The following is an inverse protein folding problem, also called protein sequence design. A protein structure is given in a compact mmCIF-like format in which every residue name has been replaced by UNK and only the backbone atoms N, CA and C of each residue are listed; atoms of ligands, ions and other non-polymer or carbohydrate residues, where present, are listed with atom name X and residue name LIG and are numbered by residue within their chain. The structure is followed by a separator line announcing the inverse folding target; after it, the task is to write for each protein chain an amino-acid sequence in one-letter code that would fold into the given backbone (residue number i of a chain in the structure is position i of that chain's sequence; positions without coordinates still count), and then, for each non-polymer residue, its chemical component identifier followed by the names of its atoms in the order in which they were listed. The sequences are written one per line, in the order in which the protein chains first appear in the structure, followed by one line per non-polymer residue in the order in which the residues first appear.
data_IF_254633726590
#
_entry.id   IF_254633726590
#
_cell.length_a   1.000
_cell.length_b   1.000
_cell.length_c   1.000
_cell.angle_alpha   90.00
_cell.angle_beta   90.00
_cell.angle_gamma   90.00
#
_symmetry.space_group_name_H-M   'P 1'
#
loop_
_entity.id
_entity.type
_entity.pdbx_description
1 polymer ?
#
# COMPACT_ATOMS: atom_id res chain seq x y z
N UNK A 1 -6.70 -26.26 78.65
CA UNK A 1 -6.90 -27.39 78.51
C UNK A 1 -7.09 -27.32 76.74
N UNK A 2 -6.41 -27.52 75.67
CA UNK A 2 -4.71 -27.88 75.40
C UNK A 2 -4.07 -26.60 75.55
N UNK A 3 -2.49 -26.58 75.69
CA UNK A 3 -1.93 -25.38 74.80
C UNK A 3 -0.76 -26.28 74.15
N UNK A 4 -1.38 -25.19 72.92
CA UNK A 4 -0.60 -25.28 71.17
C UNK A 4 0.83 -24.52 71.63
N UNK A 5 1.58 -25.62 71.37
CA UNK A 5 3.23 -25.93 71.40
C UNK A 5 3.55 -24.51 70.58
N UNK A 6 4.83 -23.24 70.57
CA UNK A 6 5.25 -22.77 69.48
C UNK A 6 6.29 -23.67 69.03
N UNK A 7 6.62 -23.57 67.82
CA UNK A 7 7.90 -24.26 67.15
C UNK A 7 7.99 -23.19 66.62
N UNK A 8 9.45 -22.66 67.27
CA UNK A 8 10.35 -21.91 66.50
C UNK A 8 10.78 -22.45 65.39
N UNK A 9 10.87 -22.32 64.18
CA UNK A 9 11.38 -22.00 63.03
C UNK A 9 12.80 -21.10 62.65
N UNK A 10 13.85 -21.02 63.01
CA UNK A 10 14.75 -20.37 62.59
C UNK A 10 15.17 -20.18 61.44
N UNK A 11 14.85 -18.46 61.03
CA UNK A 11 15.01 -18.54 59.41
C UNK A 11 16.24 -18.60 58.92
N UNK A 12 16.50 -18.69 57.82
CA UNK A 12 17.33 -19.31 57.08
C UNK A 12 17.80 -18.08 56.52
N UNK A 13 19.32 -18.45 57.19
CA UNK A 13 20.46 -16.99 56.52
C UNK A 13 20.33 -16.34 54.78
N UNK A 14 19.58 -15.12 55.07
CA UNK A 14 19.36 -14.43 53.88
C UNK A 14 20.68 -14.12 53.52
N UNK A 15 20.80 -14.26 52.22
CA UNK A 15 22.54 -13.92 51.79
C UNK A 15 22.89 -12.45 52.05
N UNK A 16 23.97 -12.16 51.96
CA UNK A 16 24.49 -10.85 52.31
C UNK A 16 23.88 -10.13 51.32
N UNK A 17 23.39 -8.36 51.40
CA UNK A 17 22.46 -7.48 50.55
C UNK A 17 23.19 -7.64 49.30
N UNK A 18 24.67 -7.38 49.63
CA UNK A 18 25.40 -7.20 47.87
C UNK A 18 25.39 -8.41 47.11
N UNK A 19 24.85 -9.54 47.08
CA UNK A 19 24.58 -10.78 46.70
C UNK A 19 23.17 -10.76 46.03
N UNK A 20 22.38 -10.22 46.91
CA UNK A 20 20.82 -10.22 46.07
C UNK A 20 20.95 -8.82 45.12
N UNK A 21 21.56 -7.97 45.23
CA UNK A 21 22.04 -6.41 44.74
C UNK A 21 22.47 -7.36 43.23
N UNK A 22 23.24 -7.92 43.07
CA UNK A 22 24.35 -8.25 42.32
C UNK A 22 23.35 -9.14 41.14
N UNK A 23 22.49 -10.39 42.14
CA UNK A 23 21.76 -10.93 41.65
C UNK A 23 19.93 -10.40 40.35
N UNK A 24 19.72 -9.61 41.42
CA UNK A 24 18.65 -8.45 40.74
C UNK A 24 19.46 -8.05 39.58
N UNK A 25 20.79 -7.32 38.94
CA UNK A 25 20.72 -6.35 38.42
C UNK A 25 20.96 -7.70 37.08
N UNK A 26 21.77 -8.76 37.81
CA UNK A 26 22.10 -9.60 35.90
C UNK A 26 20.72 -10.60 35.96
N UNK A 27 19.65 -10.73 36.51
CA UNK A 27 18.43 -10.91 35.83
C UNK A 27 17.51 -9.90 35.40
N UNK A 28 17.57 -8.40 35.71
CA UNK A 28 17.38 -7.55 34.55
C UNK A 28 18.52 -7.32 33.82
N UNK A 29 19.21 -7.83 33.54
CA UNK A 29 20.18 -7.82 32.31
C UNK A 29 19.69 -8.52 31.52
N UNK A 30 19.78 -10.17 31.97
CA UNK A 30 18.92 -11.24 31.25
C UNK A 30 17.25 -11.18 30.38
N UNK A 31 16.79 -10.18 31.51
CA UNK A 31 15.55 -9.91 31.00
C UNK A 31 15.39 -8.79 29.84
N UNK A 32 16.24 -7.67 29.90
CA UNK A 32 16.14 -6.64 29.15
C UNK A 32 17.53 -7.10 27.97
N UNK A 33 17.85 -8.37 27.58
CA UNK A 33 18.31 -9.14 26.84
C UNK A 33 17.40 -9.92 25.60
N UNK A 34 16.69 -10.63 26.52
CA UNK A 34 15.73 -11.31 25.83
C UNK A 34 14.52 -10.01 25.53
N UNK A 35 13.95 -9.05 26.29
CA UNK A 35 13.19 -8.07 25.69
C UNK A 35 13.91 -7.57 23.93
N UNK A 36 14.85 -7.54 23.96
CA UNK A 36 15.86 -7.13 22.74
C UNK A 36 15.88 -8.09 21.76
N UNK A 37 16.05 -9.27 22.00
CA UNK A 37 15.68 -10.67 21.05
C UNK A 37 14.41 -10.60 21.01
N UNK A 38 13.07 -10.20 21.75
CA UNK A 38 12.21 -10.65 21.28
C UNK A 38 11.54 -9.27 20.49
N UNK A 39 12.20 -7.90 20.68
CA UNK A 39 12.08 -6.91 19.61
C UNK A 39 12.00 -7.13 18.19
N UNK A 40 13.53 -7.65 18.07
CA UNK A 40 14.03 -8.29 16.99
C UNK A 40 13.12 -9.17 15.94
N UNK A 41 13.00 -10.19 17.09
CA UNK A 41 11.74 -11.29 16.46
C UNK A 41 10.64 -10.26 15.79
N UNK A 42 10.07 -9.52 16.50
CA UNK A 42 8.54 -8.98 16.40
C UNK A 42 8.37 -8.18 15.00
N UNK A 43 9.85 -7.35 14.74
CA UNK A 43 10.05 -6.73 14.20
C UNK A 43 11.02 -7.99 12.53
N UNK A 44 10.04 -8.79 12.80
CA UNK A 44 10.82 -9.94 11.42
C UNK A 44 9.04 -10.02 10.99
N UNK A 45 8.86 -8.54 10.20
CA UNK A 45 7.73 -8.98 9.30
C UNK A 45 8.70 -9.73 8.25
N UNK A 46 7.98 -10.83 7.15
CA UNK A 46 8.76 -11.92 6.62
C UNK A 46 9.29 -11.03 5.45
N UNK A 47 10.11 -10.36 5.73
CA UNK A 47 10.72 -10.14 4.33
C UNK A 47 11.95 -10.76 3.94
N UNK A 48 11.79 -11.95 4.55
CA UNK A 48 12.71 -13.39 3.30
C UNK A 48 12.05 -13.90 2.60
N UNK A 49 10.90 -13.17 1.91
CA UNK A 49 10.09 -13.55 0.90
C UNK A 49 10.83 -12.27 -0.04
N UNK A 50 11.29 -11.40 -0.14
CA UNK A 50 11.64 -10.59 -0.98
C UNK A 50 13.43 -10.04 -0.95
N UNK A 51 14.14 -10.62 0.13
CA UNK A 51 15.10 -10.39 0.16
C UNK A 51 16.21 -11.48 0.05
N UNK A 52 17.31 -11.55 -1.08
CA UNK A 52 18.18 -12.39 -1.39
C UNK A 52 17.48 -13.49 -2.76
N UNK A 53 16.75 -12.90 -3.84
CA UNK A 53 17.33 -12.85 -5.35
C UNK A 53 17.18 -11.89 -6.18
N UNK A 54 18.49 -11.78 -6.85
CA UNK A 54 18.76 -10.77 -7.42
C UNK A 54 17.68 -10.66 -8.67
N UNK A 55 16.76 -9.49 -7.99
CA UNK A 55 14.95 -9.14 -8.70
C UNK A 55 16.07 -9.14 -10.57
N UNK A 56 15.05 -9.28 -11.28
CA UNK A 56 15.66 -9.42 -12.65
C UNK A 56 14.31 -8.12 -12.47
N UNK A 57 14.49 -6.80 -12.93
CA UNK A 57 13.50 -5.69 -13.07
C UNK A 57 12.53 -6.30 -14.28
N UNK A 58 11.17 -6.60 -13.79
CA UNK A 58 10.15 -6.84 -14.52
C UNK A 58 9.23 -5.92 -15.55
N UNK A 59 9.36 -6.38 -16.75
CA UNK A 59 9.31 -5.15 -17.49
C UNK A 59 7.80 -6.03 -18.47
N UNK A 60 7.18 -6.84 -17.61
CA UNK A 60 5.76 -6.78 -18.13
C UNK A 60 4.71 -6.10 -17.90
N UNK A 61 4.00 -5.15 -18.95
CA UNK A 61 2.80 -4.25 -18.30
C UNK A 61 1.76 -4.54 -16.47
N UNK A 62 2.11 -3.94 -15.76
CA UNK A 62 1.58 -4.02 -14.53
C UNK A 62 0.63 -3.00 -13.93
N UNK A 63 -0.60 -3.72 -13.66
CA UNK A 63 -1.57 -2.55 -12.97
C UNK A 63 -1.47 -2.77 -10.99
N UNK A 64 -1.42 -2.22 -10.64
CA UNK A 64 -1.09 -1.98 -8.86
C UNK A 64 -2.68 -1.77 -8.47
N UNK A 65 -3.06 -2.43 -7.35
CA UNK A 65 -4.83 -2.20 -6.68
C UNK A 65 -4.34 -1.72 -5.27
N UNK A 66 -4.17 -0.76 -4.99
CA UNK A 66 -3.72 -0.01 -3.62
C UNK A 66 -4.98 0.58 -3.11
N UNK A 67 -4.83 1.03 -1.58
CA UNK A 67 -5.77 1.74 -1.09
C UNK A 67 -5.56 1.60 0.72
N UNK A 68 -6.81 1.90 0.88
CA UNK A 68 -6.73 1.69 2.50
C UNK A 68 -7.35 0.02 2.69
N UNK A 69 -7.44 -0.24 4.12
CA UNK A 69 -8.71 -1.79 4.23
C UNK A 69 -9.67 -1.20 4.39
N UNK A 70 -10.16 -2.26 4.04
CA UNK A 70 -11.60 -2.45 3.81
C UNK A 70 -12.31 -1.89 2.71
N UNK A 71 -11.48 -1.38 1.79
CA UNK A 71 -11.64 -0.98 0.39
C UNK A 71 -12.16 -1.50 -0.96
N UNK A 72 -12.67 -2.59 -0.44
CA UNK A 72 -12.17 -3.85 -1.35
C UNK A 72 -11.62 -4.46 -2.92
N UNK A 73 -10.03 -4.38 -1.99
CA UNK A 73 -9.15 -4.50 -3.04
C UNK A 73 -9.40 -5.65 -3.96
N UNK A 74 -8.96 -6.25 -2.62
CA UNK A 74 -8.99 -7.84 -3.08
C UNK A 74 -10.47 -8.66 -3.59
N UNK A 75 -11.10 -7.65 -3.20
CA UNK A 75 -12.34 -8.30 -3.50
C UNK A 75 -12.53 -7.95 -5.41
N UNK A 76 -11.41 -6.76 -6.07
CA UNK A 76 -11.61 -6.73 -7.27
C UNK A 76 -10.55 -7.05 -7.85
N UNK A 77 -9.52 -7.28 -7.38
CA UNK A 77 -9.06 -8.39 -7.80
C UNK A 77 -9.49 -9.86 -7.65
N UNK A 78 -9.78 -10.39 -7.22
CA UNK A 78 -10.44 -12.11 -7.74
C UNK A 78 -11.19 -11.76 -8.38
N UNK A 79 -12.19 -10.52 -8.50
CA UNK A 79 -13.44 -10.17 -9.60
C UNK A 79 -12.80 -10.22 -10.79
N UNK A 80 -11.55 -9.38 -11.10
CA UNK A 80 -10.68 -8.77 -12.37
C UNK A 80 -10.08 -10.52 -13.12
N UNK A 81 -9.14 -11.46 -12.07
CA UNK A 81 -8.67 -12.11 -12.54
C UNK A 81 -9.43 -13.54 -12.77
N UNK A 82 -11.03 -14.03 -11.82
CA UNK A 82 -11.74 -14.74 -12.38
C UNK A 82 -12.39 -14.25 -13.84
N UNK A 83 -12.94 -13.16 -14.48
CA UNK A 83 -12.97 -12.59 -15.09
C UNK A 83 -12.58 -12.71 -16.34
N UNK A 84 -10.78 -12.15 -16.15
CA UNK A 84 -9.94 -12.77 -17.30
C UNK A 84 -9.50 -14.18 -17.65
N UNK A 85 -9.88 -15.15 -16.95
CA UNK A 85 -9.69 -16.61 -16.48
C UNK A 85 -10.73 -16.99 -17.26
N UNK A 86 -11.89 -16.55 -17.37
CA UNK A 86 -13.59 -16.86 -17.84
C UNK A 86 -13.50 -16.42 -19.43
N UNK A 87 -12.94 -15.26 -19.79
CA UNK A 87 -12.86 -14.61 -20.81
C UNK A 87 -11.54 -15.46 -21.94
N UNK A 88 -10.32 -16.11 -21.55
CA UNK A 88 -9.55 -16.88 -21.84
C UNK A 88 -10.29 -18.60 -22.33
N UNK A 89 -10.74 -18.99 -21.32
CA UNK A 89 -11.41 -19.63 -21.60
C UNK A 89 -12.30 -20.32 -22.83
N UNK A 90 -13.05 -18.99 -22.80
CA UNK A 90 -14.06 -18.67 -24.01
C UNK A 90 -13.46 -18.33 -25.56
N UNK A 91 -12.25 -18.08 -25.24
CA UNK A 91 -11.65 -17.53 -26.36
C UNK A 91 -10.53 -18.88 -27.32
N UNK A 92 -10.40 -20.01 -26.21
CA UNK A 92 -9.81 -21.26 -26.43
C UNK A 92 -10.88 -22.40 -26.95
N UNK A 93 -11.78 -22.33 -26.58
CA UNK A 93 -13.32 -23.27 -27.08
C UNK A 93 -13.38 -22.75 -28.36
N UNK A 94 -13.05 -24.21 -29.19
CA UNK A 94 -14.13 -24.54 -30.23
C UNK A 94 -14.75 -25.13 -29.68
N UNK A 95 -16.17 -24.89 -30.75
CA UNK A 95 -17.72 -25.42 -30.43
C UNK A 95 -18.77 -24.74 -29.91
N UNK A 96 -19.30 -24.14 -30.82
CA UNK A 96 -20.75 -25.17 -31.60
C UNK A 96 -21.50 -25.20 -30.59
N UNK A 97 -22.58 -23.71 -30.35
CA UNK A 97 -24.03 -24.12 -30.35
C UNK A 97 -24.45 -22.62 -29.81
N UNK A 98 -25.19 -22.03 -31.13
CA UNK A 98 -25.47 -21.19 -31.41
C UNK A 98 -26.91 -21.89 -30.79
N UNK A 99 -27.69 -21.33 -29.49
CA UNK A 99 -29.37 -20.85 -28.92
C UNK A 99 -29.16 -21.26 -27.66
N UNK A 100 -28.88 -20.07 -26.88
CA UNK A 100 -29.27 -19.64 -25.39
C UNK A 100 -28.78 -18.60 -25.11
N UNK A 101 -29.16 -17.42 -25.87
CA UNK A 101 -28.57 -16.09 -25.55
C UNK A 101 -29.22 -15.10 -24.46
N UNK A 102 -30.71 -16.05 -24.29
CA UNK A 102 -31.79 -15.46 -22.77
C UNK A 102 -31.53 -15.60 -21.64
N UNK A 103 -30.54 -16.74 -21.28
CA UNK A 103 -29.96 -17.57 -19.94
C UNK A 103 -28.64 -17.28 -19.13
N UNK A 104 -27.98 -16.69 -20.06
CA UNK A 104 -26.48 -16.61 -19.96
C UNK A 104 -26.33 -15.05 -18.85
N UNK A 105 -27.44 -14.39 -19.08
CA UNK A 105 -26.93 -12.87 -18.34
C UNK A 105 -27.52 -12.66 -17.02
N UNK A 106 -27.93 -14.53 -16.11
CA UNK A 106 -28.38 -14.42 -15.13
C UNK A 106 -27.13 -15.62 -14.15
N UNK A 107 -26.11 -15.84 -15.49
CA UNK A 107 -25.39 -17.25 -14.75
C UNK A 107 -23.91 -16.93 -15.02
N UNK A 108 -23.92 -16.07 -15.57
CA UNK A 108 -22.52 -15.08 -16.10
C UNK A 108 -21.86 -13.77 -14.94
N UNK A 109 -22.87 -13.51 -14.14
CA UNK A 109 -22.54 -12.30 -13.15
C UNK A 109 -22.10 -12.51 -11.94
N UNK A 110 -22.04 -13.07 -11.32
CA UNK A 110 -20.96 -13.28 -10.54
C UNK A 110 -19.61 -14.00 -10.00
N UNK A 111 -18.61 -13.12 -10.86
CA UNK A 111 -16.94 -13.36 -10.44
C UNK A 111 -16.45 -12.87 -9.42
N UNK A 112 -17.60 -12.14 -8.28
CA UNK A 112 -17.40 -11.86 -6.52
C UNK A 112 -17.09 -13.81 -6.07
N UNK A 113 -15.94 -13.48 -5.04
CA UNK A 113 -15.67 -14.72 -4.15
C UNK A 113 -17.21 -14.72 -3.90
N UNK A 114 -17.52 -16.62 -3.44
CA UNK A 114 -18.22 -17.08 -2.90
C UNK A 114 -18.52 -16.42 -1.30
N UNK A 115 -17.51 -16.46 -0.38
CA UNK A 115 -17.23 -16.77 0.72
C UNK A 115 -16.83 -15.12 1.48
N UNK A 116 -17.25 -14.24 0.55
CA UNK A 116 -16.45 -13.05 0.98
C UNK A 116 -14.89 -13.10 0.78
N UNK A 117 -14.56 -11.83 1.66
CA UNK A 117 -12.52 -11.96 1.74
C UNK A 117 -12.32 -11.49 3.19
N UNK A 118 -11.12 -11.87 3.16
CA UNK A 118 -11.07 -11.57 4.85
C UNK A 118 -9.70 -10.51 4.53
N UNK A 119 -9.33 -9.78 5.57
CA UNK A 119 -7.80 -8.67 5.34
C UNK A 119 -6.45 -9.80 5.35
N UNK A 120 -6.34 -9.38 3.76
CA UNK A 120 -5.02 -9.77 3.47
C UNK A 120 -3.74 -9.32 4.01
N UNK A 121 -2.88 -9.85 4.78
CA UNK A 121 -1.27 -9.74 5.24
C UNK A 121 -0.71 -9.83 4.37
N UNK A 122 -0.66 -10.56 3.07
CA UNK A 122 0.29 -10.93 2.02
C UNK A 122 0.00 -9.85 0.94
N UNK A 123 1.10 -9.34 -0.18
CA UNK A 123 0.04 -9.47 -1.76
C UNK A 123 -0.56 -10.69 -2.40
N UNK A 124 -1.28 -10.43 -3.18
CA UNK A 124 -1.77 -11.61 -4.08
C UNK A 124 -1.40 -10.86 -5.87
N UNK A 125 -1.04 -11.91 -6.58
CA UNK A 125 -0.26 -11.54 -7.86
C UNK A 125 -1.13 -12.15 -8.79
N UNK A 126 -1.70 -12.04 -9.79
CA UNK A 126 -1.57 -13.03 -11.24
C UNK A 126 -0.89 -12.39 -12.38
N UNK A 127 -0.12 -13.36 -12.81
CA UNK A 127 1.28 -13.03 -13.80
C UNK A 127 0.65 -13.21 -14.89
N UNK A 128 -0.52 -13.74 -15.37
CA UNK A 128 -1.78 -14.06 -16.63
C UNK A 128 -2.75 -13.08 -16.83
N UNK A 129 -2.48 -11.66 -16.14
CA UNK A 129 -4.01 -11.12 -16.24
C UNK A 129 -3.99 -10.29 -17.56
N UNK A 130 -5.80 -10.92 -18.12
CA UNK A 130 -6.09 -10.44 -19.66
C UNK A 130 -7.04 -8.84 -19.11
N UNK A 131 -6.75 -8.05 -20.01
CA UNK A 131 -7.66 -6.99 -19.59
C UNK A 131 -9.70 -7.25 -20.25
N UNK A 132 -10.11 -6.78 -19.20
CA UNK A 132 -11.32 -7.00 -19.57
C UNK A 132 -12.22 -6.89 -20.47
N UNK A 133 -11.56 -6.04 -21.54
CA UNK A 133 -12.50 -5.98 -22.66
C UNK A 133 -11.93 -6.22 -23.58
N UNK A 134 -10.98 -5.92 -24.37
CA UNK A 134 -9.54 -5.96 -25.16
C UNK A 134 -9.74 -7.52 -25.15
N UNK A 135 -10.78 -8.42 -26.13
CA UNK A 135 -9.85 -9.63 -26.61
C UNK A 135 -8.82 -9.64 -27.28
N UNK A 136 -8.61 -8.29 -28.24
CA UNK A 136 -7.73 -8.63 -29.17
C UNK A 136 -6.24 -8.36 -28.64
N UNK A 137 -5.94 -7.83 -27.15
CA UNK A 137 -4.38 -7.55 -26.79
C UNK A 137 -3.88 -8.69 -26.51
N UNK A 138 -3.46 -9.75 -26.87
CA UNK A 138 -2.71 -10.98 -26.64
C UNK A 138 -1.84 -11.25 -25.23
N UNK A 139 -1.33 -9.60 -25.49
CA UNK A 139 -0.18 -9.60 -23.94
C UNK A 139 -0.83 -9.68 -22.88
N UNK A 140 -0.19 -10.47 -22.28
CA UNK A 140 0.15 -10.66 -20.64
C UNK A 140 -0.06 -9.45 -20.05
N UNK A 141 -0.40 -9.00 -18.96
CA UNK A 141 -0.11 -8.08 -17.71
C UNK A 141 -0.11 -8.92 -16.20
N UNK A 142 0.28 -7.87 -15.99
CA UNK A 142 0.52 -8.43 -14.58
C UNK A 142 -0.63 -7.81 -13.30
N UNK A 143 -1.62 -7.86 -12.46
CA UNK A 143 -2.40 -7.77 -11.35
C UNK A 143 -1.62 -7.98 -10.27
N UNK A 144 -1.62 -6.97 -9.60
CA UNK A 144 -1.13 -7.44 -8.09
C UNK A 144 -2.33 -6.53 -6.87
N UNK A 145 -2.83 -6.90 -5.82
CA UNK A 145 -2.69 -6.65 -4.76
C UNK A 145 -2.41 -6.19 -3.73
N UNK A 146 -2.30 -5.21 -3.18
CA UNK A 146 -1.39 -4.61 -1.98
C UNK A 146 -2.37 -4.73 -0.77
N UNK A 147 -1.80 -5.22 0.26
CA UNK A 147 -2.52 -5.40 1.72
C UNK A 147 -2.96 -3.29 1.98
N UNK A 148 -3.75 -3.76 2.21
CA UNK A 148 -4.14 -1.74 2.95
C UNK A 148 -3.96 -1.85 4.51
N UNK A 149 -3.20 -2.50 5.15
CA UNK A 149 -2.33 -1.92 6.17
C UNK A 149 -1.22 -0.92 6.00
N UNK A 150 -1.62 0.46 6.81
CA UNK A 150 -0.61 1.57 6.17
C UNK A 150 1.01 0.99 6.01
N UNK A 151 1.35 0.32 7.97
CA UNK A 151 2.61 -0.19 7.96
C UNK A 151 3.39 -1.41 6.76
N UNK A 152 2.18 -2.44 6.29
CA UNK A 152 2.78 -3.27 4.99
C UNK A 152 2.36 -2.24 4.30
N UNK A 153 1.87 -1.76 3.34
CA UNK A 153 1.71 -0.52 1.77
C UNK A 153 2.47 0.27 1.80
N UNK A 154 3.67 1.02 3.01
CA UNK A 154 3.99 1.74 2.78
C UNK A 154 5.43 1.28 2.54
N UNK A 155 5.95 -0.31 2.97
CA UNK A 155 7.50 -0.89 2.59
C UNK A 155 6.89 -1.44 1.20
N UNK A 156 5.69 -1.97 0.80
CA UNK A 156 6.01 -2.88 -0.42
C UNK A 156 5.37 -1.76 -1.19
N UNK A 157 4.67 -0.63 -1.63
CA UNK A 157 4.93 0.31 -2.14
C UNK A 157 5.85 0.63 -2.90
N UNK A 158 7.19 0.90 -2.08
CA UNK A 158 8.06 1.62 -2.96
C UNK A 158 9.24 0.48 -3.61
N UNK A 159 8.80 -0.96 -3.03
CA UNK A 159 9.04 -2.05 -3.49
C UNK A 159 8.78 -2.32 -5.02
N UNK A 160 7.55 -2.50 -5.19
CA UNK A 160 6.57 -2.73 -6.49
C UNK A 160 7.58 -1.95 -7.59
N UNK A 161 7.43 -0.21 -7.07
CA UNK A 161 7.39 0.92 -7.55
C UNK A 161 9.00 0.61 -8.44
N UNK A 162 9.99 0.34 -7.41
CA UNK A 162 11.30 0.02 -7.63
C UNK A 162 11.23 -1.19 -8.82
N UNK A 163 10.69 -2.31 -8.70
CA UNK A 163 10.94 -3.77 -9.03
C UNK A 163 10.56 -4.01 -10.34
N UNK A 164 9.35 -2.94 -10.37
CA UNK A 164 8.33 -3.19 -11.66
C UNK A 164 8.70 -1.88 -12.60
N UNK A 165 9.67 -2.23 -13.86
CA UNK A 165 9.60 -1.18 -14.86
C UNK A 165 8.46 -0.38 -15.29
N UNK A 166 7.42 -1.12 -16.20
CA UNK A 166 6.31 -0.87 -16.72
C UNK A 166 5.40 -1.03 -16.08
N UNK A 167 4.57 -0.06 -15.01
CA UNK A 167 3.45 -0.04 -14.18
C UNK A 167 2.59 0.78 -15.23
N UNK A 168 1.32 0.36 -15.73
CA UNK A 168 0.62 0.78 -16.63
C UNK A 168 -0.43 1.62 -15.88
N UNK A 169 -0.50 1.53 -14.67
CA UNK A 169 -1.56 2.35 -14.18
C UNK A 169 -1.57 1.62 -12.48
N UNK A 170 -2.67 2.70 -11.81
CA UNK A 170 -2.50 2.34 -10.52
C UNK A 170 -4.11 2.67 -10.23
N UNK A 171 -5.13 1.30 -9.03
CA UNK A 171 -6.05 1.54 -8.86
C UNK A 171 -6.05 2.01 -7.26
N UNK A 172 -6.69 2.80 -7.08
CA UNK A 172 -6.45 3.62 -5.35
C UNK A 172 -7.94 3.48 -5.19
N UNK A 173 -8.67 2.77 -4.41
CA UNK A 173 -9.74 2.38 -4.01
C UNK A 173 -10.06 2.49 -2.58
N UNK A 174 -11.19 3.48 -2.71
CA UNK A 174 -12.14 4.40 -1.42
C UNK A 174 -13.46 3.58 -1.52
N UNK A 175 -13.81 3.31 0.18
CA UNK A 175 -14.76 2.86 0.34
C UNK A 175 -15.64 4.22 0.26
N UNK A 176 -16.71 4.58 -0.37
CA UNK A 176 -17.46 5.79 -1.16
C UNK A 176 -18.07 6.06 0.45
N UNK A 177 -18.69 5.33 1.30
CA UNK A 177 -18.96 5.49 2.84
C UNK A 177 -18.36 5.57 3.70
N UNK A 178 -16.91 6.08 3.60
CA UNK A 178 -15.97 6.23 4.76
C UNK A 178 -16.31 7.40 5.14
N UNK A 179 -16.14 7.93 6.42
CA UNK A 179 -15.84 8.99 7.23
C UNK A 179 -15.04 10.05 6.63
N UNK A 180 -15.43 11.18 6.68
CA UNK A 180 -14.42 12.57 6.38
C UNK A 180 -13.10 12.03 7.01
N UNK A 181 -13.26 11.81 8.61
CA UNK A 181 -11.76 11.52 9.38
C UNK A 181 -10.86 10.33 8.87
N UNK A 182 -12.12 9.64 8.58
CA UNK A 182 -10.96 8.13 7.66
C UNK A 182 -10.62 8.90 6.49
N UNK A 183 -10.95 9.17 5.82
CA UNK A 183 -10.39 9.67 4.42
C UNK A 183 -9.04 10.61 4.60
N UNK A 184 -9.49 11.77 5.57
CA UNK A 184 -8.40 12.33 6.04
C UNK A 184 -6.90 11.63 6.61
N UNK A 185 -7.49 10.74 7.06
CA UNK A 185 -6.19 9.86 7.47
C UNK A 185 -5.43 9.23 6.72
N UNK A 186 -6.36 8.88 5.47
CA UNK A 186 -5.57 8.26 4.90
C UNK A 186 -5.06 8.75 3.77
N UNK A 187 -5.62 10.31 3.25
CA UNK A 187 -5.48 11.50 2.00
C UNK A 187 -3.74 11.37 2.55
N UNK A 188 -2.93 10.85 3.73
CA UNK A 188 -1.19 10.93 4.04
C UNK A 188 -0.69 9.83 2.69
N UNK A 189 -1.04 8.82 2.78
CA UNK A 189 -1.13 7.58 2.32
C UNK A 189 -1.15 8.07 0.63
N UNK A 190 -2.12 8.00 -0.01
CA UNK A 190 -2.50 8.57 -1.16
C UNK A 190 -1.47 9.46 -1.45
N UNK A 191 -1.00 11.36 -1.05
CA UNK A 191 -0.26 12.08 -1.25
C UNK A 191 1.07 11.52 -1.14
N UNK A 192 1.75 10.34 -0.39
CA UNK A 192 3.30 10.40 -0.56
C UNK A 192 2.81 9.14 -1.91
N UNK A 193 2.12 8.50 -1.98
CA UNK A 193 1.63 7.94 -3.15
C UNK A 193 1.79 8.53 -4.61
N UNK A 194 1.18 9.79 -4.79
CA UNK A 194 0.97 10.71 -5.98
C UNK A 194 2.94 11.00 -5.85
N UNK A 195 3.38 11.62 -4.45
CA UNK A 195 4.91 12.01 -4.93
C UNK A 195 5.52 10.72 -5.26
N UNK A 196 5.64 9.93 -5.16
CA UNK A 196 6.55 8.35 -5.46
C UNK A 196 6.20 8.17 -6.93
N UNK A 197 4.98 8.10 -6.98
CA UNK A 197 4.68 8.24 -8.86
C UNK A 197 5.16 9.12 -10.16
N UNK A 198 5.12 10.07 -9.57
CA UNK A 198 5.89 11.49 -10.29
C UNK A 198 7.64 11.25 -9.95
N UNK A 199 7.96 11.11 -9.42
CA UNK A 199 9.31 10.67 -8.76
C UNK A 199 10.02 9.76 -9.91
N UNK A 200 8.92 8.39 -9.88
CA UNK A 200 9.56 7.02 -10.42
C UNK A 200 9.71 7.26 -12.18
N UNK A 201 8.63 8.00 -12.95
CA UNK A 201 8.21 8.28 -14.42
C UNK A 201 8.24 9.30 -14.80
N UNK A 202 9.09 9.75 -15.63
CA UNK A 202 8.95 11.16 -16.31
C UNK A 202 7.94 12.02 -16.76
N UNK A 203 6.76 10.42 -16.88
CA UNK A 203 5.42 11.09 -17.29
C UNK A 203 4.47 10.95 -16.14
N UNK A 204 4.88 10.63 -14.94
CA UNK A 204 4.32 10.36 -14.00
C UNK A 204 4.09 8.86 -14.45
N UNK A 205 2.61 8.15 -13.35
CA UNK A 205 2.21 6.88 -13.28
C UNK A 205 0.36 7.22 -13.55
N UNK A 206 -0.24 7.18 -14.29
CA UNK A 206 -1.73 7.18 -14.41
C UNK A 206 -2.51 6.43 -12.86
N UNK A 207 -3.43 7.22 -11.80
CA UNK A 207 -4.09 6.81 -11.21
C UNK A 207 -5.70 6.56 -11.45
N UNK A 208 -6.10 5.36 -10.81
CA UNK A 208 -7.98 5.49 -11.26
C UNK A 208 -7.59 6.10 -9.09
N UNK A 209 -8.77 6.59 -9.34
CA UNK A 209 -9.38 6.68 -7.70
C UNK A 209 -10.69 6.29 -7.87
N UNK A 210 -10.76 4.67 -7.07
CA UNK A 210 -11.99 3.94 -7.58
C UNK A 210 -13.13 4.50 -6.20
N UNK A 211 -14.35 4.79 -6.42
CA UNK A 211 -15.35 5.33 -5.22
C UNK A 211 -15.86 4.11 -4.93
N UNK A 212 -15.36 3.07 -4.15
CA UNK A 212 -16.55 1.91 -4.54
C UNK A 212 -17.64 1.39 -3.40
N UNK A 213 -18.29 0.46 -3.26
CA UNK A 213 -19.37 0.64 -2.71
C UNK A 213 -20.57 2.00 -2.49
N UNK A 214 -20.78 2.39 -3.98
CA UNK A 214 -21.35 3.42 -4.26
C UNK A 214 -22.90 3.25 -3.70
N UNK A 215 -23.43 1.92 -4.01
CA UNK A 215 -24.97 1.07 -3.61
C UNK A 215 -25.02 0.97 -2.07
N UNK A 216 -24.19 1.52 -1.63
CA UNK A 216 -24.31 2.03 0.07
C UNK A 216 -25.43 3.26 0.29
N UNK A 217 -26.51 3.31 1.27
CA UNK A 217 -26.42 4.74 1.30
C UNK A 217 -25.94 5.29 2.20
N UNK A 218 -25.38 6.63 1.97
CA UNK A 218 -24.55 7.34 2.45
C UNK A 218 -22.99 7.41 1.83
N UNK A 219 -23.10 6.60 0.62
CA UNK A 219 -22.06 6.74 -0.64
C UNK A 219 -21.60 8.41 -0.61
N UNK A 220 -20.85 8.94 -0.46
CA UNK A 220 -20.19 9.84 -1.01
C UNK A 220 -20.21 9.88 -2.77
N UNK A 221 -20.75 11.36 -3.02
CA UNK A 221 -20.35 11.52 -4.79
C UNK A 221 -18.63 11.47 -4.66
N UNK A 222 -18.24 11.99 -6.27
CA UNK A 222 -17.31 12.25 -6.40
C UNK A 222 -16.57 13.39 -6.11
N UNK A 223 -17.37 14.54 -6.60
CA UNK A 223 -16.89 16.03 -5.81
C UNK A 223 -16.85 16.63 -4.81
N UNK A 224 -17.62 15.47 -3.67
CA UNK A 224 -17.40 15.79 -2.23
C UNK A 224 -15.94 14.75 -2.13
N UNK A 225 -15.22 13.77 -2.32
CA UNK A 225 -14.29 13.05 -1.94
C UNK A 225 -12.98 14.07 -2.69
N UNK A 226 -13.12 14.43 -3.96
CA UNK A 226 -12.04 15.05 -4.38
C UNK A 226 -11.91 16.46 -4.18
N UNK A 227 -12.76 16.98 -3.40
CA UNK A 227 -12.71 18.51 -2.71
C UNK A 227 -11.89 18.11 -1.21
N UNK A 228 -13.08 17.16 -0.68
CA UNK A 228 -12.21 16.87 0.77
C UNK A 228 -10.43 16.58 0.75
N UNK A 229 -10.42 15.62 -0.59
CA UNK A 229 -8.68 15.18 -0.75
C UNK A 229 -7.94 16.67 -0.86
N UNK A 230 -8.70 17.71 -2.07
CA UNK A 230 -7.72 19.14 -2.59
C UNK A 230 -7.45 19.47 -1.20
N UNK A 231 -8.16 19.50 -0.01
CA UNK A 231 -8.06 20.36 0.67
C UNK A 231 -6.98 19.72 1.53
N UNK A 232 -6.85 18.60 1.81
CA UNK A 232 -6.29 17.67 2.37
C UNK A 232 -4.72 17.43 1.93
N UNK A 233 -4.68 17.84 0.62
CA UNK A 233 -3.37 17.78 -0.13
C UNK A 233 -3.07 18.72 0.15
N UNK A 234 -3.40 20.33 -0.08
CA UNK A 234 -3.13 21.27 0.15
C UNK A 234 -2.63 21.58 1.24
N UNK A 235 -2.92 21.14 2.92
CA UNK A 235 -2.36 20.90 3.86
C UNK A 235 -0.82 20.18 4.15
N UNK A 236 -0.92 18.91 3.38
CA UNK A 236 0.64 18.40 3.19
C UNK A 236 1.11 18.52 2.59
N UNK A 237 0.76 19.29 1.21
CA UNK A 237 2.14 20.15 0.71
C UNK A 237 2.77 20.86 1.65
N UNK A 238 1.91 22.03 2.08
CA UNK A 238 2.22 23.26 2.81
C UNK A 238 3.47 22.36 3.74
N UNK A 239 2.85 20.96 4.54
CA UNK A 239 4.00 20.60 5.80
C UNK A 239 4.87 19.87 5.14
N UNK A 240 5.14 19.40 3.69
CA UNK A 240 6.25 18.33 3.22
C UNK A 240 7.43 19.92 2.89
N UNK A 241 7.04 21.19 2.28
CA UNK A 241 7.90 22.46 2.23
C UNK A 241 8.20 22.39 3.62
N UNK A 242 7.79 22.89 4.40
CA UNK A 242 7.97 23.55 5.88
C UNK A 242 9.43 22.90 6.57
N UNK A 243 9.12 21.82 6.35
CA UNK A 243 9.65 20.61 6.99
C UNK A 243 11.00 20.18 6.22
N UNK A 244 11.28 20.65 4.47
CA UNK A 244 12.73 20.05 4.43
C UNK A 244 12.92 21.66 3.86
N UNK A 245 12.44 22.71 4.29
CA UNK A 245 13.32 24.09 4.35
C UNK A 245 13.81 24.08 5.98
N UNK A 246 13.12 23.69 6.65
CA UNK A 246 13.66 23.34 8.11
C UNK A 246 15.52 22.89 8.04
N UNK A 247 14.93 21.44 7.45
CA UNK A 247 15.98 20.55 7.33
C UNK A 247 17.39 20.67 6.66
N UNK A 248 17.06 22.06 5.07
CA UNK A 248 18.33 22.83 4.94
C UNK A 248 19.20 23.61 5.70
N UNK A 249 18.31 24.78 6.38
CA UNK A 249 18.83 25.80 7.03
C UNK A 249 19.28 24.87 8.34
N UNK A 250 19.76 23.62 8.60
CA UNK A 250 20.01 22.91 9.89
C UNK A 250 21.66 22.72 9.30
N UNK A 251 21.76 22.66 8.03
CA UNK A 251 23.19 22.01 7.46
C UNK A 251 23.80 22.76 7.56
N UNK A 252 23.46 24.60 7.29
CA UNK A 252 24.38 25.51 7.03
C UNK A 252 24.94 26.09 8.19
N UNK A 253 24.47 25.67 9.71
CA UNK A 253 25.15 26.54 10.49
C UNK A 253 26.21 25.46 11.58
N UNK A 254 26.53 24.26 10.71
CA UNK A 254 27.42 23.47 11.88
C UNK A 254 29.17 22.76 10.92
N UNK A 255 28.94 23.97 9.55
CA UNK A 255 30.03 23.65 8.95
C UNK A 255 31.50 24.79 9.24
N UNK A 256 30.92 25.81 10.05
CA UNK A 256 32.51 26.20 11.21
C UNK A 256 32.80 25.64 12.23
N UNK A 257 33.92 24.60 12.16
CA UNK A 257 35.05 24.17 13.25
C UNK A 257 35.35 22.75 13.10
N UNK A 258 36.44 22.09 12.18
CA UNK A 258 37.46 21.37 12.23
C UNK A 258 38.09 20.89 11.14
N UNK A 259 39.28 20.74 11.03
CA UNK A 259 40.14 20.27 9.85
C UNK A 259 40.27 19.03 9.41
N UNK A 260 40.10 18.39 8.11
CA UNK A 260 40.78 16.97 7.88
C UNK A 260 40.43 15.70 8.54
N UNK A 261 39.57 15.15 8.10
CA UNK A 261 39.90 13.11 7.61
C UNK A 261 38.80 12.80 6.54
N UNK A 262 39.64 12.36 5.33
CA UNK A 262 39.61 11.55 3.98
C UNK A 262 37.99 11.50 3.87
N UNK A 263 37.67 11.61 3.04
CA UNK A 263 36.38 11.06 1.84
C UNK A 263 37.39 9.90 1.18
N UNK A 264 36.89 8.54 0.67
CA UNK A 264 35.65 8.82 -0.47
C UNK A 264 35.35 7.42 0.25
N UNK A 265 33.99 7.40 0.71
CA UNK A 265 32.71 6.39 -0.25
C UNK A 265 31.60 7.39 0.45
N UNK A 266 31.41 8.27 -0.22
CA UNK A 266 30.32 8.73 -0.24
C UNK A 266 29.31 7.90 -1.26
N UNK A 267 28.78 7.32 -1.03
CA UNK A 267 27.28 6.20 -1.57
C UNK A 267 26.83 7.61 -0.98
N UNK A 268 26.95 8.67 -2.23
CA UNK A 268 25.44 9.47 -2.81
C UNK A 268 24.64 9.13 -3.51
N UNK A 269 23.87 7.74 -2.76
CA UNK A 269 22.58 7.94 -3.31
C UNK A 269 21.87 9.30 -3.73
N UNK A 270 22.45 9.78 -5.06
CA UNK A 270 22.09 10.94 -5.18
C UNK A 270 20.44 10.94 -5.60
N UNK A 271 19.19 11.10 -4.49
CA UNK A 271 18.46 11.22 -4.49
C UNK A 271 17.81 12.70 -5.55
N UNK A 272 18.07 12.23 -6.65
CA UNK A 272 18.02 13.56 -7.95
C UNK A 272 17.25 14.84 -7.40
N UNK A 273 17.98 15.79 -7.34
CA UNK A 273 16.84 16.87 -6.58
C UNK A 273 16.12 17.37 -8.06
N UNK A 274 15.23 16.31 -8.72
CA UNK A 274 14.23 16.77 -9.57
C UNK A 274 12.96 16.55 -8.59
N UNK A 275 13.05 16.35 -7.66
CA UNK A 275 11.96 16.41 -6.63
C UNK A 275 11.22 17.61 -6.59
N UNK A 276 9.94 17.16 -7.00
CA UNK A 276 8.44 18.00 -7.41
C UNK A 276 8.59 19.88 -7.41
N UNK A 277 8.54 20.01 -8.92
CA UNK A 277 7.96 21.11 -9.31
C UNK A 277 6.33 21.73 -8.85
N UNK A 278 5.87 20.75 -8.54
CA UNK A 278 4.42 21.20 -8.73
C UNK A 278 3.85 21.44 -7.49
N UNK A 279 4.91 20.99 -6.24
CA UNK A 279 4.54 20.94 -4.33
C UNK A 279 5.19 22.39 -4.73
N UNK A 280 6.22 22.92 -5.58
CA UNK A 280 7.02 23.91 -4.58
C UNK A 280 6.19 25.15 -5.51
N UNK A 281 5.20 24.78 -6.35
CA UNK A 281 4.04 26.32 -6.17
C UNK A 281 3.68 26.91 -5.27
N UNK A 282 3.20 27.65 -5.05
CA UNK A 282 2.27 29.07 -4.06
C UNK A 282 1.10 28.75 -3.91
N UNK A 283 0.66 27.73 -5.07
CA UNK A 283 -0.55 27.78 -5.78
C UNK A 283 -1.20 26.55 -4.90
N UNK A 284 -2.97 26.60 -4.74
CA UNK A 284 -3.25 25.90 -4.09
C UNK A 284 -3.44 24.51 -5.37
N UNK A 285 -3.25 23.05 -4.83
CA UNK A 285 -2.96 22.11 -5.03
C UNK A 285 -4.35 21.84 -6.19
N UNK A 286 -3.65 20.89 -7.26
CA UNK A 286 -4.67 20.40 -8.19
C UNK A 286 -4.20 19.29 -8.77
N UNK A 287 -5.10 17.65 -9.39
CA UNK A 287 -4.52 17.48 -10.07
C UNK A 287 -4.60 17.27 -11.25
N UNK A 288 -4.32 18.46 -11.83
CA UNK A 288 -3.69 18.87 -13.07
C UNK A 288 -2.38 19.31 -12.97
N UNK A 289 -1.82 19.64 -12.04
CA UNK A 289 -0.30 19.95 -11.55
C UNK A 289 0.49 18.44 -12.09
N UNK A 290 0.04 17.54 -11.65
CA UNK A 290 0.43 16.20 -12.08
C UNK A 290 0.70 15.62 -13.24
N UNK A 291 1.88 15.43 -13.60
CA UNK A 291 2.21 14.22 -14.88
C UNK A 291 1.34 13.26 -15.37
N UNK A 292 1.33 12.46 -14.33
CA UNK A 292 0.33 11.38 -14.21
C UNK A 292 -1.16 11.73 -14.06
N UNK A 293 -2.23 11.17 -14.92
CA UNK A 293 -3.39 11.46 -15.04
C UNK A 293 -4.16 10.89 -13.63
N UNK A 294 -5.55 11.57 -13.38
CA UNK A 294 -5.90 11.15 -11.72
C UNK A 294 -7.14 11.27 -12.33
N UNK A 295 -7.78 9.86 -12.24
CA UNK A 295 -9.36 9.72 -12.90
C UNK A 295 -9.95 9.25 -11.65
N UNK A 296 -11.12 9.61 -11.20
CA UNK A 296 -12.22 9.52 -10.16
C UNK A 296 -13.53 9.08 -11.07
N UNK A 297 -13.58 7.58 -10.35
CA UNK A 297 -15.01 6.66 -10.92
C UNK A 297 -15.39 6.08 -9.18
N UNK A 298 -17.19 6.29 -9.22
CA UNK A 298 -18.02 5.58 -8.77
C UNK A 298 -17.96 4.06 -9.17
N UNK A 299 -18.59 3.33 -8.62
CA UNK A 299 -18.79 2.06 -8.68
C UNK A 299 -19.16 0.92 -7.39
N UNK A 300 -19.54 -0.50 -7.96
CA UNK A 300 -19.99 -1.28 -6.59
C UNK A 300 -19.70 -2.38 -7.61
N UNK A 301 -18.39 -2.90 -6.93
CA UNK A 301 -18.48 -4.50 -7.04
C UNK A 301 -19.34 -5.21 -6.90
N UNK A 302 -20.57 -5.15 -5.69
CA UNK A 302 -21.11 -6.34 -5.36
C UNK A 302 -22.51 -5.92 -6.78
N UNK A 303 -22.81 -4.45 -7.22
CA UNK A 303 -23.99 -4.62 -8.08
C UNK A 303 -23.33 -4.54 -9.51
N UNK A 304 -21.64 -4.84 -9.57
CA UNK A 304 -21.69 -5.23 -11.00
C UNK A 304 -21.14 -4.15 -11.51
N UNK A 305 -21.18 -2.59 -11.15
CA UNK A 305 -20.99 -1.43 -11.84
C UNK A 305 -19.65 -1.09 -11.48
N UNK A 306 -18.67 -1.54 -12.60
CA UNK A 306 -17.50 -1.31 -12.82
C UNK A 306 -16.93 -1.61 -13.77
N UNK A 307 -18.01 -1.12 -14.81
CA UNK A 307 -17.38 -1.03 -16.41
C UNK A 307 -16.54 -0.10 -16.73
N UNK A 308 -16.79 1.28 -15.57
CA UNK A 308 -15.74 2.32 -16.50
C UNK A 308 -14.37 2.61 -15.62
N UNK A 309 -14.33 1.21 -14.62
CA UNK A 309 -12.91 0.32 -14.37
C UNK A 309 -12.27 -0.44 -15.31
N UNK A 310 -13.14 -0.98 -15.47
CA UNK A 310 -12.30 -1.90 -16.78
C UNK A 310 -12.34 -1.10 -17.98
N UNK A 311 -12.98 -0.28 -18.33
CA UNK A 311 -12.38 0.57 -19.55
C UNK A 311 -11.22 1.48 -19.32
N UNK A 312 -11.05 2.12 -17.74
CA UNK A 312 -10.17 2.64 -17.89
C UNK A 312 -8.41 1.15 -17.66
N UNK A 313 -9.01 0.68 -17.50
CA UNK A 313 -7.79 -0.39 -17.77
C UNK A 313 -7.06 -0.87 -18.99
N UNK A 314 -8.31 -1.30 -19.64
CA UNK A 314 -7.98 -1.20 -21.23
C UNK A 314 -7.49 0.04 -21.85
N UNK A 315 -7.53 1.08 -21.58
CA UNK A 315 -7.13 2.42 -22.15
C UNK A 315 -5.96 2.72 -21.87
N UNK A 316 -5.36 2.00 -20.46
CA UNK A 316 -4.16 2.49 -20.16
C UNK A 316 -3.03 1.24 -20.59
N UNK A 317 -3.40 -0.02 -21.04
CA UNK A 317 -2.88 -1.22 -21.26
C UNK A 317 -2.20 -0.86 -22.92
N UNK A 318 -2.88 0.14 -23.68
CA UNK A 318 -2.67 0.57 -24.24
C UNK A 318 -1.32 1.12 -24.91
N UNK A 319 -1.48 2.96 -23.94
CA UNK A 319 -0.12 3.74 -23.70
C UNK A 319 0.97 3.31 -23.08
#
# INVERSE_FOLDING_TARGET
MPQETEILTEPAATGTPNSIILITILVGLVLLGLFLIFQKSYSSTPAHLLTNTSIKKNHIPTFLIIGPSNSGKTTLFHYLSKKSSVLEANANGKDSDSDNEANNDKKVNNYLPADGTVTSTTFNINNQFKLPLSSSFKKNHILIDIPGNIQISNNLVPTFLKNYLNIKGIIYLIDSNASDESLISQSNFLFNLLLKTESYSPNGIDILIGLNKSEIFGSKPIFKVKNLLINQFDLLKRNYFQNRSSTIKNIDTDQMNQPNSNSIDNDNSGDNDNDFQFANSSTSFSFDQLEGNVDFFTGSLYKNDIDRWENWLDERAVN
#
